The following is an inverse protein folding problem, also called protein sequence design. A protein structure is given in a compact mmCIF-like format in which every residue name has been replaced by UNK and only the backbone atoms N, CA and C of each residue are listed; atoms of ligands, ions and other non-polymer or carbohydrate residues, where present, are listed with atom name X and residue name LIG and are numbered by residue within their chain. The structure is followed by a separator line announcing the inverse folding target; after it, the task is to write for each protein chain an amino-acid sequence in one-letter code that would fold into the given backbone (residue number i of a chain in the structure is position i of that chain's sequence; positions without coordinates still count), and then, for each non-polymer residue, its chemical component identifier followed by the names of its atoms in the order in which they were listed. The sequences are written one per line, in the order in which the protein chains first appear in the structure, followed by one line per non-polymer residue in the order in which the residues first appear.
data_IF_677440981111
#
_entry.id   IF_677440981111
#
_cell.length_a   1.000
_cell.length_b   1.000
_cell.length_c   1.000
_cell.angle_alpha   90.00
_cell.angle_beta   90.00
_cell.angle_gamma   90.00
#
_symmetry.space_group_name_H-M   'P 1'
#
loop_
_entity.id
_entity.type
_entity.pdbx_description
1 polymer ?
#
# COMPACT_ATOMS: atom_id res chain seq x y z
N UNK A 1 -4.82 -1.27 -3.09
CA UNK A 1 -6.15 -1.50 -2.12
C UNK A 1 -6.28 -0.35 -1.60
N UNK A 2 -7.44 0.32 -0.75
CA UNK A 2 -7.55 1.52 0.02
C UNK A 2 -8.98 1.17 1.32
N UNK A 3 -8.29 1.63 2.55
CA UNK A 3 -9.60 1.59 3.08
C UNK A 3 -10.48 2.57 3.45
N UNK A 4 -10.24 3.69 2.51
CA UNK A 4 -10.46 5.04 2.39
C UNK A 4 -9.91 6.23 3.24
N UNK A 5 -8.96 5.62 4.40
CA UNK A 5 -8.10 6.78 4.89
C UNK A 5 -7.02 6.15 4.70
N UNK A 6 -6.33 5.51 4.55
CA UNK A 6 -4.98 5.13 3.63
C UNK A 6 -4.52 4.02 2.32
N UNK A 7 -3.64 4.19 1.68
CA UNK A 7 -3.46 3.25 0.52
C UNK A 7 -2.84 2.41 0.98
N UNK A 8 -2.76 1.04 1.08
CA UNK A 8 -2.07 -0.24 1.56
C UNK A 8 -1.37 -0.94 0.10
N UNK A 9 -0.18 -0.52 -0.13
CA UNK A 9 0.86 -0.44 -0.99
C UNK A 9 1.43 -1.64 -1.42
N UNK A 10 1.58 -2.54 0.21
CA UNK A 10 1.85 -4.44 0.04
C UNK A 10 0.60 -4.86 -0.31
N UNK A 11 -0.16 -4.66 -0.50
CA UNK A 11 -1.48 -5.39 -0.99
C UNK A 11 -1.88 -4.98 -2.50
N UNK A 12 -1.38 -4.65 -2.93
CA UNK A 12 -1.48 -3.35 -4.14
C UNK A 12 -0.99 -5.39 -5.23
N UNK A 13 -2.24 -5.35 -6.28
CA UNK A 13 -1.35 -6.07 -7.12
C UNK A 13 -0.08 -5.36 -8.35
N UNK A 14 0.57 -5.72 -8.62
CA UNK A 14 1.38 -5.19 -9.34
C UNK A 14 2.10 -5.66 -10.08
N UNK A 15 2.73 -5.04 -11.35
CA UNK A 15 3.05 -5.46 -12.58
C UNK A 15 4.91 -5.07 -11.34
N UNK A 16 5.84 -6.79 -11.43
CA UNK A 16 7.08 -6.45 -10.92
C UNK A 16 8.13 -5.77 -11.62
N UNK A 17 8.51 -5.54 -12.95
CA UNK A 17 9.36 -5.14 -13.34
C UNK A 17 8.68 -3.37 -13.67
N UNK A 18 7.61 -3.07 -13.86
CA UNK A 18 7.46 -1.49 -13.63
C UNK A 18 7.74 -1.21 -12.41
N UNK A 19 7.25 -1.67 -11.37
CA UNK A 19 7.28 -1.08 -9.69
C UNK A 19 8.86 -1.15 -9.86
N UNK A 20 9.82 -2.44 -10.11
CA UNK A 20 11.26 -2.44 -9.54
C UNK A 20 12.06 -1.30 -10.20
N UNK A 21 11.55 -1.14 -11.57
CA UNK A 21 12.49 0.25 -12.51
C UNK A 21 11.94 1.84 -11.37
N UNK A 22 11.30 1.86 -10.92
CA UNK A 22 10.46 3.01 -10.15
C UNK A 22 11.30 2.92 -8.63
N UNK A 23 11.28 2.07 -8.05
CA UNK A 23 11.80 1.36 -6.89
C UNK A 23 13.06 1.19 -6.18
N UNK A 24 14.08 1.07 -6.87
CA UNK A 24 15.45 0.55 -7.19
C UNK A 24 16.48 1.70 -6.74
N UNK A 25 15.64 3.07 -7.01
CA UNK A 25 16.64 4.34 -6.80
C UNK A 25 17.30 4.67 -5.54
N UNK A 26 16.90 3.49 -4.59
CA UNK A 26 17.34 3.68 -3.84
C UNK A 26 16.27 4.86 -2.57
N UNK A 27 14.98 5.23 -3.10
CA UNK A 27 14.17 6.56 -2.23
C UNK A 27 13.70 5.46 -1.05
N UNK A 28 13.76 6.37 0.26
CA UNK A 28 13.35 5.69 1.47
C UNK A 28 12.20 6.30 1.95
N UNK A 29 11.42 7.20 1.41
CA UNK A 29 10.07 7.65 1.89
C UNK A 29 9.41 6.62 2.04
N UNK A 30 8.55 6.83 2.80
CA UNK A 30 7.26 5.61 2.99
C UNK A 30 6.62 4.96 1.71
N UNK A 31 6.61 3.95 1.40
CA UNK A 31 5.63 2.81 0.37
C UNK A 31 4.35 3.94 -0.10
N UNK A 32 3.81 4.13 0.58
CA UNK A 32 2.35 4.54 0.16
C UNK A 32 2.23 6.33 -0.35
N UNK A 33 3.66 6.90 -0.50
CA UNK A 33 4.02 7.84 -1.33
C UNK A 33 4.23 7.77 -2.56
N UNK A 34 5.50 6.52 -2.33
CA UNK A 34 5.85 5.98 -4.10
C UNK A 34 4.80 5.52 -4.66
N UNK A 35 4.02 4.84 -4.35
CA UNK A 35 3.51 4.38 -5.02
C UNK A 35 2.09 5.10 -5.49
N UNK A 36 1.90 6.37 -5.08
CA UNK A 36 1.19 7.07 -5.11
C UNK A 36 1.14 8.03 -6.37
N UNK A 37 2.41 8.53 -6.56
CA UNK A 37 3.30 9.13 -7.80
C UNK A 37 3.12 8.27 -9.12
N UNK A 38 2.81 6.41 -8.73
CA UNK A 38 2.98 5.64 -9.76
C UNK A 38 1.28 5.77 -10.74
N UNK A 39 1.21 5.50 -11.84
CA UNK A 39 -0.29 5.59 -12.31
C UNK A 39 -0.82 4.39 -11.90
N UNK A 40 -1.91 4.07 -11.01
CA UNK A 40 -2.86 3.16 -10.79
C UNK A 40 -3.94 3.14 -10.45
N UNK A 41 -4.87 2.26 -10.46
CA UNK A 41 -6.20 2.31 -9.75
C UNK A 41 -6.52 2.03 -8.08
N UNK A 42 -7.43 2.43 -7.92
CA UNK A 42 -7.48 2.41 -6.31
C UNK A 42 -8.92 1.41 -6.20
N UNK A 43 -8.51 -0.15 -5.47
CA UNK A 43 -9.75 -0.49 -5.22
C UNK A 43 -10.10 -0.40 -3.66
N UNK A 44 -11.16 0.34 -3.57
CA UNK A 44 -11.96 0.58 -2.76
C UNK A 44 -11.97 -0.78 -1.60
N UNK A 45 -11.85 -0.35 -0.33
CA UNK A 45 -12.35 -1.94 0.37
C UNK A 45 -12.75 -1.38 1.82
N UNK A 46 -13.94 -2.30 2.42
CA UNK A 46 -13.80 -1.95 4.06
C UNK A 46 -12.96 -1.86 5.27
N UNK A 47 -12.84 -1.15 5.74
CA UNK A 47 -11.57 -0.55 6.44
C UNK A 47 -11.07 -1.70 7.56
N UNK A 48 -12.84 -2.66 8.10
CA UNK A 48 -12.90 -4.03 9.21
C UNK A 48 -12.19 -5.27 8.19
N UNK A 49 -12.14 -5.12 6.71
CA UNK A 49 -11.20 -5.77 6.29
C UNK A 49 -9.73 -5.78 5.78
N UNK A 50 -9.52 -4.73 6.06
CA UNK A 50 -7.96 -3.83 6.06
C UNK A 50 -7.28 -3.56 6.87
N UNK A 51 -7.41 -4.37 8.46
CA UNK A 51 -6.96 -3.92 9.89
C UNK A 51 -5.74 -4.40 9.97
N UNK A 52 -4.40 -3.96 10.37
CA UNK A 52 -3.56 -3.92 10.38
C UNK A 52 -3.32 -4.20 11.83
N UNK A 53 -3.08 -5.32 12.77
CA UNK A 53 -2.57 -6.07 13.85
C UNK A 53 -1.57 -6.09 14.30
N UNK A 54 -1.07 -4.70 15.03
CA UNK A 54 0.20 -4.14 14.88
C UNK A 54 0.51 -4.24 16.74
N UNK A 55 -0.28 -4.13 17.60
CA UNK A 55 -0.04 -4.52 18.90
C UNK A 55 -1.30 -5.55 19.26
N UNK A 56 -1.02 -6.16 20.75
CA UNK A 56 -1.69 -7.05 21.14
C UNK A 56 -3.18 -7.14 21.06
N UNK A 57 -4.10 -5.51 21.60
CA UNK A 57 -5.47 -4.82 21.75
C UNK A 57 -5.79 -5.21 20.52
N UNK A 58 -4.91 -4.89 19.50
CA UNK A 58 -5.54 -5.14 18.23
C UNK A 58 -6.73 -6.00 17.81
N UNK A 59 -6.08 -7.56 18.77
CA UNK A 59 -7.19 -8.62 18.39
C UNK A 59 -8.36 -8.59 19.52
N UNK A 60 -8.51 -7.58 20.46
CA UNK A 60 -10.11 -7.73 20.69
C UNK A 60 -10.88 -6.88 19.74
#
# INVERSE_FOLDING_TARGET
PSDGVWNHPLLALVRPELVLSRLVSGDRRPLHLQFAEMPHSILLEDAAMLRNVNQPEDLE
#
